data_IF_362033997213
#
_entry.id   IF_362033997213
#
_cell.length_a   1.000
_cell.length_b   1.000
_cell.length_c   1.000
_cell.angle_alpha   90.00
_cell.angle_beta   90.00
_cell.angle_gamma   90.00
#
_symmetry.space_group_name_H-M   'P 1'
#
loop_
_entity.id
_entity.type
_entity.pdbx_description
1 polymer ?
#
# COMPACT_ATOMS: atom_id res chain seq x y z
N UNK A 1 24.32 18.29 -17.42
CA UNK A 1 23.65 17.88 -18.05
C UNK A 1 22.26 18.01 -17.08
N UNK A 2 21.33 18.72 -17.61
CA UNK A 2 19.84 18.95 -16.71
C UNK A 2 19.35 17.54 -16.30
N UNK A 3 19.46 17.16 -15.40
CA UNK A 3 18.38 15.44 -14.76
C UNK A 3 17.08 16.47 -14.21
N UNK A 4 16.19 16.87 -15.39
CA UNK A 4 14.63 17.74 -15.30
C UNK A 4 13.99 16.18 -14.94
N UNK A 5 14.47 16.08 -13.31
CA UNK A 5 13.02 15.50 -12.58
C UNK A 5 11.83 15.60 -13.39
N UNK A 6 11.31 14.51 -13.49
CA UNK A 6 9.61 14.59 -13.37
C UNK A 6 8.78 15.46 -12.08
N UNK A 7 8.34 16.52 -12.45
CA UNK A 7 7.55 17.39 -11.77
C UNK A 7 6.57 16.11 -11.01
N UNK A 8 6.72 15.82 -9.87
CA UNK A 8 6.00 14.57 -9.11
C UNK A 8 4.78 15.33 -8.34
N UNK A 9 5.03 16.68 -8.36
CA UNK A 9 4.11 17.40 -7.34
C UNK A 9 2.96 17.72 -8.33
N UNK A 10 3.05 17.45 -9.62
CA UNK A 10 1.42 17.49 -10.62
C UNK A 10 0.93 16.71 -10.78
N UNK A 11 1.52 15.45 -10.73
CA UNK A 11 0.95 14.00 -11.08
C UNK A 11 -0.20 13.68 -10.26
N UNK A 12 -1.33 12.88 -11.27
CA UNK A 12 -2.69 12.93 -10.71
C UNK A 12 -2.90 11.72 -9.93
N UNK A 13 -3.26 11.43 -9.00
CA UNK A 13 -3.60 10.16 -8.00
C UNK A 13 -4.39 8.65 -8.66
N UNK A 14 -4.54 9.35 -9.84
CA UNK A 14 -5.31 8.18 -11.14
C UNK A 14 -4.44 8.14 -12.04
N UNK A 15 -2.90 8.80 -12.49
CA UNK A 15 -1.91 8.69 -13.34
C UNK A 15 -1.18 7.80 -12.68
N UNK A 16 -0.60 6.51 -13.74
CA UNK A 16 0.81 5.70 -13.69
C UNK A 16 1.90 6.41 -14.10
N UNK A 17 2.79 6.70 -13.34
CA UNK A 17 4.09 6.98 -13.49
C UNK A 17 4.74 5.80 -14.09
N UNK A 18 5.69 6.03 -15.03
CA UNK A 18 6.51 5.47 -15.94
C UNK A 18 7.33 5.05 -15.36
N UNK A 19 8.74 4.54 -14.85
CA UNK A 19 10.05 4.75 -14.21
C UNK A 19 11.05 4.03 -15.64
N UNK A 20 12.43 4.32 -14.92
CA UNK A 20 13.19 2.90 -15.77
C UNK A 20 13.06 2.21 -15.51
N UNK A 21 14.05 1.04 -16.48
CA UNK A 21 14.21 -0.50 -16.07
C UNK A 21 11.89 -1.12 -16.24
N UNK A 22 11.54 -0.31 -17.44
CA UNK A 22 10.37 -0.35 -17.61
C UNK A 22 9.53 -1.45 -16.55
N UNK A 23 9.42 -0.23 -15.11
CA UNK A 23 8.80 -0.45 -13.88
C UNK A 23 7.76 0.70 -14.32
N UNK A 24 6.44 0.34 -13.72
CA UNK A 24 5.72 1.57 -13.81
C UNK A 24 5.04 1.53 -12.25
N UNK A 25 4.70 2.60 -11.89
CA UNK A 25 3.50 2.79 -10.36
C UNK A 25 2.36 3.34 -10.71
N UNK A 26 1.88 1.74 -10.94
CA UNK A 26 0.29 1.58 -11.04
C UNK A 26 -0.38 2.16 -10.06
N UNK A 27 -1.28 3.15 -10.27
CA UNK A 27 -2.49 3.79 -9.01
C UNK A 27 -3.49 2.51 -8.97
N UNK A 28 -3.57 2.30 -7.26
CA UNK A 28 -4.02 1.88 -6.64
C UNK A 28 -5.02 2.10 -5.46
N UNK A 29 -6.27 1.72 -4.89
CA UNK A 29 -6.88 1.49 -3.57
C UNK A 29 -6.22 0.56 -3.01
N UNK A 30 -5.57 -0.07 -2.04
CA UNK A 30 -5.62 -1.18 -1.09
C UNK A 30 -6.31 -0.99 0.45
N UNK A 31 -7.22 -2.14 0.66
CA UNK A 31 -7.74 -2.24 1.88
C UNK A 31 -7.14 -2.86 2.46
N UNK A 32 -6.95 -3.50 3.95
CA UNK A 32 -7.20 -4.22 4.21
C UNK A 32 -8.31 -5.07 5.68
N UNK A 33 -8.58 -5.71 5.26
CA UNK A 33 -9.74 -6.54 6.17
C UNK A 33 -9.71 -7.71 7.06
N UNK A 34 -10.39 -7.39 8.42
CA UNK A 34 -10.01 -8.67 9.07
C UNK A 34 -11.43 -9.12 9.33
N UNK A 35 -11.97 -10.08 9.52
CA UNK A 35 -13.03 -11.06 9.43
C UNK A 35 -13.49 -11.88 11.12
N UNK A 36 -14.27 -10.91 11.51
CA UNK A 36 -14.96 -11.14 12.73
C UNK A 36 -15.70 -12.22 13.19
N UNK A 37 -16.26 -13.48 13.59
CA UNK A 37 -17.02 -14.29 14.28
C UNK A 37 -18.33 -13.38 14.77
N UNK A 38 -19.70 -13.15 14.07
CA UNK A 38 -20.48 -12.31 14.82
C UNK A 38 -21.30 -13.36 15.57
N UNK A 39 -21.15 -14.88 15.80
CA UNK A 39 -21.94 -15.61 16.51
C UNK A 39 -20.77 -16.66 17.05
N UNK A 40 -20.65 -17.06 18.59
CA UNK A 40 -19.49 -18.13 19.39
C UNK A 40 -19.47 -19.42 18.28
N UNK A 41 -20.71 -19.90 17.48
CA UNK A 41 -20.58 -20.90 16.21
C UNK A 41 -19.37 -20.50 15.68
N UNK A 42 -19.51 -19.52 14.79
CA UNK A 42 -18.96 -19.08 13.83
C UNK A 42 -17.32 -18.69 14.25
N UNK A 43 -17.10 -18.82 15.14
CA UNK A 43 -15.54 -18.65 15.75
C UNK A 43 -15.24 -20.09 15.71
N UNK A 44 -15.67 -20.99 15.10
CA UNK A 44 -14.64 -22.35 15.41
C UNK A 44 -14.71 -23.15 14.37
N UNK A 45 -15.36 -22.56 12.98
CA UNK A 45 -15.78 -22.91 11.62
C UNK A 45 -14.98 -22.88 10.50
N UNK A 46 -14.61 -23.56 10.08
CA UNK A 46 -13.44 -22.89 9.00
C UNK A 46 -14.06 -22.00 7.99
N UNK A 47 -13.76 -20.63 7.48
CA UNK A 47 -14.00 -20.11 6.46
C UNK A 47 -13.87 -20.63 5.03
N UNK A 48 -15.13 -20.34 4.28
CA UNK A 48 -14.72 -20.72 3.09
C UNK A 48 -14.26 -19.28 2.01
N UNK A 49 -13.16 -19.63 1.61
CA UNK A 49 -12.41 -18.17 1.06
C UNK A 49 -12.76 -18.09 -0.30
N UNK A 50 -12.94 -18.78 -1.06
CA UNK A 50 -14.11 -18.74 -2.35
C UNK A 50 -15.33 -17.73 -2.45
N UNK A 51 -16.06 -18.65 -1.42
CA UNK A 51 -17.78 -18.16 -0.90
C UNK A 51 -17.54 -16.56 -0.22
N UNK A 52 -16.04 -16.26 0.38
CA UNK A 52 -16.14 -14.89 0.83
C UNK A 52 -15.88 -13.81 -0.17
N UNK A 53 -14.36 -14.81 -1.35
CA UNK A 53 -14.03 -13.77 -2.37
C UNK A 53 -15.49 -13.43 -3.06
N UNK A 54 -16.18 -14.18 -3.27
CA UNK A 54 -17.17 -14.05 -3.91
C UNK A 54 -18.64 -13.27 -3.51
N UNK A 55 -18.80 -13.18 -2.28
CA UNK A 55 -19.28 -12.37 -1.63
C UNK A 55 -19.02 -10.60 -1.63
N UNK A 56 -17.78 -10.59 -1.28
CA UNK A 56 -16.91 -9.15 -1.08
C UNK A 56 -16.83 -8.82 -2.81
N UNK A 57 -16.86 -9.46 -3.73
CA UNK A 57 -16.59 -8.70 -5.45
C UNK A 57 -18.32 -8.22 -5.88
N UNK A 58 -19.39 -9.53 -5.43
CA UNK A 58 -20.79 -8.91 -5.58
C UNK A 58 -20.83 -7.49 -4.55
N UNK A 59 -20.71 -7.37 -3.61
CA UNK A 59 -21.06 -6.36 -2.49
C UNK A 59 -20.19 -5.11 -3.31
N UNK A 60 -18.86 -5.11 -3.80
CA UNK A 60 -18.69 -3.94 -4.77
C UNK A 60 -18.73 -4.09 -5.87
N UNK A 61 -19.37 -4.84 -6.57
CA UNK A 61 -20.19 -4.79 -8.16
C UNK A 61 -21.77 -3.95 -7.88
N UNK A 62 -22.33 -4.71 -6.18
CA UNK A 62 -23.54 -3.77 -5.93
C UNK A 62 -23.84 -2.59 -5.26
N UNK A 63 -22.80 -2.64 -4.21
CA UNK A 63 -23.05 -1.24 -3.70
C UNK A 63 -22.36 -0.10 -3.76
N UNK A 64 -20.56 -0.41 -4.52
CA UNK A 64 -19.91 0.34 -4.41
C UNK A 64 -20.06 1.02 -6.46
N UNK A 65 -20.59 0.04 -7.39
CA UNK A 65 -20.33 -0.02 -8.70
C UNK A 65 -18.77 -0.07 -9.10
N UNK A 66 -17.97 -0.97 -8.60
CA UNK A 66 -16.86 -1.27 -8.86
C UNK A 66 -16.96 -2.60 -9.23
N UNK A 67 -15.94 -2.68 -10.27
CA UNK A 67 -15.17 -3.98 -10.72
C UNK A 67 -14.10 -4.58 -10.19
N UNK A 68 -13.76 -6.25 -9.71
CA UNK A 68 -13.16 -6.31 -8.96
C UNK A 68 -12.55 -7.57 -9.38
N UNK A 69 -11.37 -8.05 -9.95
CA UNK A 69 -10.89 -9.63 -10.24
C UNK A 69 -10.55 -9.79 -9.09
N UNK A 70 -10.75 -11.58 -9.27
CA UNK A 70 -10.85 -12.52 -8.18
C UNK A 70 -8.91 -12.75 -7.45
N UNK A 71 -8.11 -11.92 -8.46
CA UNK A 71 -6.72 -12.30 -8.15
C UNK A 71 -5.98 -10.63 -7.32
N UNK A 72 -7.44 -9.76 -7.39
CA UNK A 72 -6.55 -8.50 -6.75
C UNK A 72 -7.50 -8.46 -5.16
N UNK A 73 -8.14 -9.82 -4.78
CA UNK A 73 -8.17 -10.18 -3.89
C UNK A 73 -7.83 -11.05 -2.71
N UNK A 74 -7.08 -11.39 -1.49
CA UNK A 74 -6.08 -12.03 -0.82
C UNK A 74 -6.83 -12.30 0.41
N UNK A 75 -7.44 -13.66 0.41
CA UNK A 75 -7.87 -13.78 2.22
C UNK A 75 -6.97 -15.22 2.49
N UNK A 76 -6.53 -14.83 3.84
CA UNK A 76 -5.81 -15.68 4.95
C UNK A 76 -6.46 -16.04 5.65
N UNK A 77 -6.82 -17.16 5.77
CA UNK A 77 -6.69 -17.77 7.11
C UNK A 77 -6.04 -17.89 8.09
N UNK A 78 -6.19 -17.53 9.69
CA UNK A 78 -5.54 -17.99 10.71
C UNK A 78 -5.35 -19.58 11.04
N UNK A 79 -4.58 -19.58 11.60
CA UNK A 79 -3.94 -21.13 11.73
C UNK A 79 -4.95 -21.37 13.32
N UNK A 80 -4.89 -22.50 13.68
CA UNK A 80 -5.40 -22.88 15.06
C UNK A 80 -6.68 -22.60 15.43
N UNK A 81 -8.13 -23.09 14.73
CA UNK A 81 -9.24 -22.55 14.96
C UNK A 81 -10.05 -23.27 16.23
N UNK A 82 -9.34 -24.30 17.02
CA UNK A 82 -9.76 -24.57 17.80
C UNK A 82 -9.64 -24.33 19.28
N UNK A 83 -8.25 -23.02 19.51
CA UNK A 83 -7.77 -22.55 20.32
C UNK A 83 -8.12 -20.88 20.74
N UNK A 84 -9.11 -20.36 19.65
CA UNK A 84 -9.62 -19.06 19.51
C UNK A 84 -10.57 -18.47 21.08
N UNK A 85 -10.55 -17.66 21.38
CA UNK A 85 -11.37 -16.73 22.03
C UNK A 85 -12.40 -16.54 20.86
N UNK A 86 -13.76 -15.99 21.79
CA UNK A 86 -14.98 -15.79 20.54
C UNK A 86 -15.05 -14.64 19.94
N UNK A 87 -14.38 -13.83 20.51
CA UNK A 87 -13.66 -12.64 19.39
C UNK A 87 -12.70 -12.26 18.65
N UNK A 88 -11.81 -13.36 18.92
CA UNK A 88 -10.61 -13.70 18.31
C UNK A 88 -11.09 -13.39 16.45
N UNK A 89 -10.25 -12.67 15.59
CA UNK A 89 -10.37 -12.70 14.28
C UNK A 89 -9.54 -14.00 13.89
N UNK A 90 -11.32 -14.93 12.49
CA UNK A 90 -10.63 -15.54 11.76
C UNK A 90 -10.53 -15.87 10.63
N UNK A 91 -9.67 -14.81 9.95
CA UNK A 91 -9.41 -14.72 8.79
C UNK A 91 -8.96 -12.84 8.72
N UNK A 92 -8.01 -13.07 7.83
CA UNK A 92 -7.60 -11.56 7.35
C UNK A 92 -7.24 -11.54 5.92
N UNK A 93 -7.14 -10.42 5.52
CA UNK A 93 -7.28 -10.42 3.66
C UNK A 93 -6.74 -8.58 3.19
N UNK A 94 -6.58 -8.60 1.99
CA UNK A 94 -6.32 -7.89 1.45
C UNK A 94 -7.03 -7.11 0.01
N UNK A 95 -7.44 -6.38 -0.18
CA UNK A 95 -8.40 -5.86 -1.26
C UNK A 95 -7.66 -4.66 -1.97
N UNK A 96 -7.03 -4.99 -3.50
CA UNK A 96 -6.57 -3.80 -4.36
C UNK A 96 -7.61 -3.91 -5.04
N UNK A 97 -7.99 -2.36 -5.11
CA UNK A 97 -8.93 -1.51 -6.67
C UNK A 97 -8.09 -0.92 -7.28
N UNK A 98 -7.83 -1.27 -8.50
CA UNK A 98 -6.77 -0.80 -9.72
C UNK A 98 -8.28 0.39 -11.05
N UNK A 99 -8.86 -0.20 -10.95
CA UNK A 99 -9.78 0.59 -11.79
C UNK A 99 -10.39 2.11 -11.26
N UNK A 100 -9.90 2.97 -11.57
CA UNK A 100 -10.24 4.65 -10.86
C UNK A 100 -10.40 5.54 -11.66
N UNK A 101 -10.94 4.70 -13.05
CA UNK A 101 -11.25 5.67 -14.25
C UNK A 101 -12.46 6.18 -13.59
N UNK A 102 -13.00 6.25 -13.09
CA UNK A 102 -14.34 6.84 -13.09
C UNK A 102 -14.61 8.05 -11.98
N UNK A 103 -13.48 8.33 -11.39
CA UNK A 103 -12.69 8.79 -10.58
C UNK A 103 -12.89 10.49 -11.45
N UNK A 104 -12.20 10.21 -12.66
CA UNK A 104 -11.77 11.69 -13.58
C UNK A 104 -12.63 12.19 -13.81
N UNK A 105 -12.83 13.65 -13.49
CA UNK A 105 -13.61 13.97 -13.90
C UNK A 105 -13.40 15.39 -15.25
N UNK A 106 -13.77 14.79 -16.43
CA UNK A 106 -13.03 15.06 -17.68
C UNK A 106 -13.27 16.69 -17.52
N UNK A 107 -13.02 17.72 -17.58
CA UNK A 107 -12.48 18.96 -17.65
C UNK A 107 -11.53 19.45 -18.41
N UNK A 108 -10.93 19.27 -19.03
CA UNK A 108 -9.32 19.59 -19.32
C UNK A 108 -9.61 21.20 -19.67
N UNK A 109 -8.76 22.31 -19.00
CA UNK A 109 -8.96 23.86 -18.78
C UNK A 109 -7.80 24.08 -18.13
N UNK A 110 -7.76 25.39 -17.91
CA UNK A 110 -6.15 25.58 -17.26
C UNK A 110 -5.62 26.16 -15.59
N UNK A 111 -6.54 25.60 -15.03
CA UNK A 111 -7.07 25.23 -13.33
C UNK A 111 -6.57 24.26 -12.79
N UNK A 112 -5.72 23.53 -13.54
CA UNK A 112 -4.82 22.15 -13.25
C UNK A 112 -4.61 21.78 -11.63
N UNK A 113 -4.18 23.49 -11.45
CA UNK A 113 -3.40 22.96 -9.75
C UNK A 113 -4.55 22.97 -8.75
N UNK A 114 -5.61 23.66 -9.09
CA UNK A 114 -6.50 23.91 -8.06
C UNK A 114 -7.61 21.81 -8.46
N UNK A 115 -7.54 21.97 -9.88
CA UNK A 115 -8.29 20.67 -10.12
C UNK A 115 -7.59 19.17 -9.56
N UNK A 116 -6.34 19.09 -9.47
CA UNK A 116 -5.36 18.06 -8.88
C UNK A 116 -5.60 18.22 -6.99
N UNK A 117 -5.78 19.17 -6.24
CA UNK A 117 -5.88 19.47 -5.28
C UNK A 117 -7.69 18.99 -4.86
N UNK A 118 -8.91 18.89 -5.58
CA UNK A 118 -9.77 18.98 -5.30
C UNK A 118 -9.97 17.42 -6.06
N UNK A 119 -9.38 16.57 -7.07
CA UNK A 119 -9.37 15.46 -7.15
C UNK A 119 -8.62 14.44 -6.15
N UNK A 120 -7.40 15.02 -5.96
CA UNK A 120 -7.24 14.29 -4.49
C UNK A 120 -8.22 14.31 -3.46
N UNK A 121 -9.13 15.47 -3.16
CA UNK A 121 -9.93 15.73 -1.88
C UNK A 121 -11.52 14.30 -2.23
N UNK A 122 -11.43 14.43 -3.72
CA UNK A 122 -12.53 13.59 -4.13
C UNK A 122 -12.36 11.92 -3.54
N UNK A 123 -11.08 12.15 -4.20
CA UNK A 123 -10.56 10.82 -4.62
C UNK A 123 -10.20 9.76 -2.88
N UNK A 124 -10.11 10.70 -1.47
CA UNK A 124 -10.25 10.32 -0.16
C UNK A 124 -11.36 10.33 0.10
N UNK A 125 -12.11 11.26 -0.05
CA UNK A 125 -13.91 11.49 0.37
C UNK A 125 -13.95 10.07 -0.10
N UNK A 126 -14.11 9.65 -1.32
CA UNK A 126 -14.90 8.16 -1.86
C UNK A 126 -14.17 6.88 -1.18
N UNK A 127 -12.50 7.12 -0.95
CA UNK A 127 -11.93 6.19 -0.18
C UNK A 127 -12.41 5.56 1.22
N UNK A 128 -12.67 6.68 1.59
CA UNK A 128 -13.29 6.82 3.28
C UNK A 128 -14.74 6.24 3.13
N UNK A 129 -15.69 6.30 2.14
CA UNK A 129 -16.68 6.49 2.30
C UNK A 129 -16.73 4.82 1.45
N UNK A 130 -15.73 4.13 0.80
CA UNK A 130 -15.92 2.62 0.64
C UNK A 130 -15.36 1.51 2.03
N UNK A 131 -14.55 2.28 2.73
CA UNK A 131 -14.03 1.84 3.91
C UNK A 131 -15.54 2.09 5.04
N UNK A 132 -16.08 3.20 5.01
CA UNK A 132 -17.24 3.08 6.24
C UNK A 132 -18.34 2.07 5.51
N UNK A 133 -18.31 1.97 4.50
CA UNK A 133 -19.48 1.13 3.84
C UNK A 133 -18.99 -0.01 3.93
N UNK A 134 -17.73 -0.83 3.58
CA UNK A 134 -17.36 -2.57 4.41
C UNK A 134 -17.24 -2.35 5.63
N UNK A 135 -16.91 -1.85 6.82
CA UNK A 135 -16.83 -1.70 7.62
C UNK A 135 -17.87 -2.49 8.68
N UNK A 136 -17.66 -2.88 9.30
CA UNK A 136 -18.96 -3.53 10.29
C UNK A 136 -19.58 -4.21 9.00
N UNK A 137 -19.12 -4.77 7.96
CA UNK A 137 -20.62 -5.83 6.82
C UNK A 137 -20.56 -6.97 7.24
N UNK A 138 -21.41 -7.34 7.83
CA UNK A 138 -22.19 -8.55 7.94
C UNK A 138 -22.40 -9.52 6.51
N UNK A 139 -21.39 -10.87 6.76
CA UNK A 139 -21.55 -11.63 5.65
C UNK A 139 -21.53 -12.52 6.51
N UNK A 140 -23.02 -13.56 5.32
CA UNK A 140 -23.49 -14.61 5.68
C UNK A 140 -23.09 -15.62 4.88
N UNK A 141 -21.72 -16.55 5.89
CA UNK A 141 -21.66 -17.77 4.80
C UNK A 141 -22.35 -19.29 5.34
N UNK A 142 -22.75 -19.74 3.94
CA UNK A 142 -23.54 -21.26 5.21
C UNK A 142 -23.74 -21.11 6.16
N UNK A 143 -24.59 -20.09 6.81
CA UNK A 143 -25.85 -19.58 8.09
C UNK A 143 -24.92 -19.39 8.92
N UNK A 144 -23.86 -19.37 9.06
CA UNK A 144 -22.85 -18.37 9.80
C UNK A 144 -23.02 -16.83 9.49
N UNK A 145 -22.94 -16.23 10.64
CA UNK A 145 -22.52 -14.51 10.33
C UNK A 145 -21.08 -14.55 10.63
N UNK A 146 -20.73 -13.08 9.52
CA UNK A 146 -19.40 -12.86 9.66
C UNK A 146 -19.43 -11.39 9.82
N UNK A 147 -18.46 -10.87 10.99
CA UNK A 147 -18.20 -9.00 10.56
C UNK A 147 -17.11 -8.49 9.57
N UNK A 148 -17.40 -7.85 9.21
CA UNK A 148 -15.58 -7.39 8.39
C UNK A 148 -15.15 -5.93 9.53
N UNK A 149 -13.99 -6.10 9.79
CA UNK A 149 -13.26 -4.80 10.12
C UNK A 149 -12.65 -4.14 9.06
N UNK A 150 -12.68 -2.80 8.26
CA UNK A 150 -12.03 -2.65 6.99
C UNK A 150 -11.18 -1.46 7.52
N UNK A 151 -9.55 -1.16 6.86
CA UNK A 151 -8.92 -0.19 7.37
C UNK A 151 -7.81 -0.17 5.91
N UNK A 152 -7.53 1.54 6.47
CA UNK A 152 -6.41 1.36 4.69
C UNK A 152 -5.19 1.29 5.49
N UNK A 153 -4.43 0.29 4.63
CA UNK A 153 -2.72 0.10 5.43
C UNK A 153 -2.48 1.77 5.68
N UNK A 154 -1.58 1.72 6.65
CA UNK A 154 -0.93 2.62 7.05
C UNK A 154 0.34 3.44 5.89
N UNK A 155 0.68 2.03 5.14
CA UNK A 155 1.59 2.29 3.90
C UNK A 155 1.06 3.07 3.51
N UNK A 156 0.05 3.14 3.10
CA UNK A 156 -0.95 3.75 2.02
C UNK A 156 -1.70 5.00 2.36
N UNK A 157 -1.40 5.55 3.92
CA UNK A 157 -2.46 6.94 4.28
C UNK A 157 -1.03 7.67 4.42
N UNK A 158 -1.09 8.61 3.13
CA UNK A 158 0.24 9.35 3.36
C UNK A 158 0.01 10.55 4.31
N UNK A 159 -1.61 10.90 4.53
CA UNK A 159 -1.59 12.32 5.54
C UNK A 159 -1.40 11.75 6.81
N UNK A 160 -1.81 10.50 7.14
CA UNK A 160 -1.78 9.89 8.40
C UNK A 160 -0.54 9.68 8.96
N UNK A 161 1.05 8.84 7.65
CA UNK A 161 1.85 9.11 7.71
C UNK A 161 2.72 10.13 7.88
N UNK A 162 2.11 11.49 7.22
CA UNK A 162 2.74 12.69 7.75
C UNK A 162 2.43 13.18 8.78
N UNK A 163 1.11 13.03 9.25
CA UNK A 163 0.65 13.50 10.69
C UNK A 163 1.70 13.08 11.57
N UNK A 164 1.78 11.95 11.41
CA UNK A 164 2.84 11.16 13.12
C UNK A 164 4.31 11.56 12.75
N UNK A 165 4.72 12.30 11.72
CA UNK A 165 6.43 12.54 11.92
C UNK A 165 6.40 13.70 12.23
N UNK A 166 5.17 14.61 11.69
CA UNK A 166 5.49 15.97 12.16
C UNK A 166 5.02 15.85 13.64
N UNK A 167 4.19 15.22 13.92
CA UNK A 167 4.23 15.45 15.45
C UNK A 167 5.46 14.83 16.21
N UNK A 168 5.85 13.66 15.52
CA UNK A 168 7.28 13.52 16.68
C UNK A 168 8.17 14.29 16.46
N UNK A 169 8.79 15.44 15.19
CA UNK A 169 9.24 15.84 15.34
C UNK A 169 9.12 17.49 16.07
N UNK A 170 7.85 17.38 16.12
CA UNK A 170 7.24 18.94 16.88
C UNK A 170 7.65 18.61 18.20
N UNK A 171 7.69 17.30 18.46
CA UNK A 171 7.48 16.90 20.20
C UNK A 171 8.74 16.59 20.57
N UNK A 172 9.51 15.79 19.71
CA UNK A 172 11.07 15.42 20.09
C UNK A 172 11.72 16.32 20.43
N UNK A 173 11.38 17.76 20.09
CA UNK A 173 12.09 19.04 20.04
C UNK A 173 12.27 19.69 21.59
N UNK A 174 11.35 19.03 22.30
CA UNK A 174 10.74 19.14 23.74
C UNK A 174 12.25 19.21 24.52
N UNK A 175 12.98 18.13 24.38
CA UNK A 175 14.28 17.54 25.57
C UNK A 175 15.40 17.25 24.49
N UNK A 176 16.66 17.59 24.32
CA UNK A 176 17.90 17.59 24.08
C UNK A 176 18.49 17.28 23.05
N UNK A 177 17.75 17.67 21.98
CA UNK A 177 18.55 17.73 20.47
C UNK A 177 18.97 19.21 19.99
N UNK A 178 21.03 19.37 20.60
CA UNK A 178 21.24 20.68 19.99
C UNK A 178 21.43 20.06 18.45
N UNK A 179 20.27 19.93 17.20
CA UNK A 179 20.83 19.60 15.91
C UNK A 179 19.46 20.07 15.47
N UNK A 180 19.99 21.20 14.57
CA UNK A 180 19.22 22.06 13.29
C UNK A 180 17.56 21.15 13.24
N UNK A 181 16.01 21.49 12.40
CA UNK A 181 15.23 20.64 12.08
C UNK A 181 15.54 19.95 11.79
N UNK A 182 14.89 18.65 12.03
CA UNK A 182 15.69 17.20 11.72
C UNK A 182 14.26 17.22 11.16
N UNK A 183 14.26 16.65 9.53
CA UNK A 183 13.00 16.27 8.45
C UNK A 183 13.69 14.39 8.30
N UNK A 184 12.18 14.27 8.13
CA UNK A 184 12.27 13.21 7.20
C UNK A 184 13.08 12.48 6.51
N UNK A 185 14.15 12.04 5.75
CA UNK A 185 14.64 12.08 4.63
C UNK A 185 14.69 10.39 3.73
N UNK A 186 13.86 9.24 4.54
CA UNK A 186 15.05 8.19 4.53
C UNK A 186 13.22 7.25 4.34
N UNK A 187 13.06 6.47 2.91
CA UNK A 187 12.03 5.25 3.08
C UNK A 187 12.43 4.11 2.87
N UNK A 188 11.83 3.28 3.52
CA UNK A 188 11.91 1.74 3.54
C UNK A 188 10.91 1.33 2.72
N UNK A 189 11.08 0.45 1.67
CA UNK A 189 10.28 -0.58 0.76
C UNK A 189 11.09 -1.83 1.31
N UNK A 190 9.95 -2.29 1.84
CA UNK A 190 9.82 -4.18 2.07
C UNK A 190 9.10 -4.81 0.92
N UNK A 191 9.51 -6.66 0.31
CA UNK A 191 8.81 -7.15 -0.53
C UNK A 191 9.08 -6.57 -1.75
N UNK A 192 9.96 -5.93 -2.09
CA UNK A 192 10.39 -5.77 -3.75
C UNK A 192 10.65 -6.60 -3.92
N UNK A 193 10.61 -7.41 -5.26
CA UNK A 193 11.14 -8.64 -6.19
C UNK A 193 12.77 -8.13 -6.46
N UNK A 194 13.32 -8.79 -6.09
CA UNK A 194 15.10 -9.14 -6.44
C UNK A 194 15.14 -9.17 -7.61
N UNK A 195 14.75 -9.46 -8.67
CA UNK A 195 14.36 -9.49 -10.22
C UNK A 195 14.31 -8.58 -10.68
N UNK A 196 13.34 -7.57 -10.23
CA UNK A 196 13.32 -6.51 -10.60
C UNK A 196 14.29 -5.20 -10.59
N UNK A 197 14.74 -5.67 -9.97
CA UNK A 197 15.98 -4.67 -9.41
C UNK A 197 17.64 -5.03 -9.42
N UNK A 198 17.83 -6.30 -10.59
CA UNK A 198 18.71 -6.97 -10.69
C UNK A 198 19.49 -6.72 -12.42
N UNK A 199 20.45 -6.99 -12.53
CA UNK A 199 20.69 -6.88 -13.61
C UNK A 199 20.43 -7.63 -14.94
N UNK A 200 19.75 -7.10 -16.22
CA UNK A 200 19.01 -7.92 -17.03
C UNK A 200 20.17 -9.26 -17.91
N UNK A 201 19.77 -10.36 -17.41
CA UNK A 201 20.56 -11.87 -18.12
C UNK A 201 21.82 -11.97 -17.19
N UNK A 202 22.04 -11.42 -15.84
CA UNK A 202 23.32 -11.58 -15.59
C UNK A 202 23.27 -11.72 -14.17
N UNK A 203 21.69 -11.73 -13.26
CA UNK A 203 22.09 -11.66 -11.79
C UNK A 203 20.59 -12.08 -11.55
N UNK A 204 20.41 -12.94 -10.27
CA UNK A 204 19.15 -13.12 -10.02
C UNK A 204 19.13 -11.80 -8.39
N UNK A 205 20.53 -11.32 -8.21
CA UNK A 205 20.46 -10.60 -6.98
C UNK A 205 20.39 -9.43 -7.61
N UNK A 206 19.62 -8.66 -6.72
CA UNK A 206 19.63 -7.22 -6.16
C UNK A 206 21.19 -6.39 -7.11
N UNK A 207 20.77 -5.20 -7.93
CA UNK A 207 21.75 -4.23 -8.51
C UNK A 207 21.48 -3.16 -7.76
N UNK A 208 22.96 -2.36 -6.90
CA UNK A 208 22.69 -1.44 -6.53
C UNK A 208 22.67 -0.22 -7.22
N UNK A 209 23.03 -0.71 -8.95
CA UNK A 209 23.47 0.47 -9.48
C UNK A 209 21.96 0.73 -9.96
N UNK A 210 21.10 -0.76 -10.87
CA UNK A 210 20.17 -0.46 -11.02
C UNK A 210 18.87 -0.08 -10.03
N UNK A 211 18.99 -0.50 -9.09
CA UNK A 211 18.09 0.63 -7.51
C UNK A 211 18.16 2.20 -7.99
N UNK A 212 19.50 2.39 -7.51
CA UNK A 212 19.92 3.67 -7.73
C UNK A 212 19.27 4.47 -9.09
N UNK A 213 19.32 3.58 -10.23
CA UNK A 213 18.75 4.26 -11.54
C UNK A 213 16.96 4.56 -11.28
N UNK A 214 16.24 3.71 -10.97
CA UNK A 214 14.96 3.42 -10.73
C UNK A 214 14.87 4.59 -10.18
N UNK A 215 15.14 4.43 -8.24
CA UNK A 215 14.77 5.17 -7.53
C UNK A 215 15.16 6.83 -7.45
N UNK A 216 16.56 7.34 -8.36
CA UNK A 216 16.48 8.45 -9.30
C UNK A 216 15.99 9.46 -9.75
N UNK A 217 14.90 8.69 -10.38
CA UNK A 217 13.82 9.33 -10.83
C UNK A 217 13.07 9.67 -9.82
N UNK A 218 12.70 10.05 -8.44
CA UNK A 218 11.85 10.49 -7.64
C UNK A 218 12.68 11.42 -7.00
N UNK A 219 13.85 11.64 -7.33
CA UNK A 219 15.16 12.80 -6.59
C UNK A 219 16.37 12.48 -6.46
N UNK A 220 17.09 13.34 -5.79
CA UNK A 220 18.68 13.67 -5.67
C UNK A 220 18.84 12.26 -4.54
N UNK A 221 19.52 11.08 -5.03
CA UNK A 221 19.51 10.18 -3.49
C UNK A 221 21.07 10.13 -3.16
N UNK A 222 21.01 10.79 -1.27
CA UNK A 222 22.51 10.66 -0.50
C UNK A 222 22.57 9.32 -0.65
N UNK A 223 22.25 8.46 0.27
CA UNK A 223 22.44 7.10 0.45
C UNK A 223 21.78 6.27 0.02
N UNK A 224 21.73 4.88 -0.79
CA UNK A 224 21.12 3.69 -0.90
C UNK A 224 21.68 2.58 -0.21
N UNK A 225 20.79 1.80 0.00
CA UNK A 225 21.05 0.31 0.66
C UNK A 225 20.10 -0.65 0.16
N UNK A 226 20.56 -1.76 -0.32
CA UNK A 226 19.92 -2.75 -0.62
C UNK A 226 20.29 -4.05 0.00
N UNK A 227 19.44 -4.91 0.71
CA UNK A 227 19.59 -6.29 1.28
C UNK A 227 18.42 -6.98 1.08
N UNK A 228 18.49 -8.29 1.48
CA UNK A 228 17.45 -9.04 1.07
C UNK A 228 16.46 -8.87 2.60
N UNK A 229 15.42 -9.17 2.32
CA UNK A 229 14.40 -9.14 3.19
C UNK A 229 13.81 -10.35 4.04
N UNK A 230 14.90 -10.66 5.13
CA UNK A 230 15.07 -11.26 5.99
C UNK A 230 14.69 -10.52 7.23
N UNK A 231 13.64 -9.87 7.10
CA UNK A 231 12.39 -9.10 8.14
C UNK A 231 11.69 -9.96 8.43
N UNK A 232 11.91 -10.92 9.34
CA UNK A 232 10.59 -11.71 9.99
C UNK A 232 10.62 -11.04 10.73
N UNK A 233 9.12 -9.87 10.50
CA UNK A 233 8.63 -9.11 11.83
C UNK A 233 8.34 -9.95 12.76
N UNK A 234 8.86 -9.90 14.00
CA UNK A 234 9.00 -11.08 15.33
C UNK A 234 7.64 -10.41 15.88
N UNK A 235 6.72 -9.87 15.41
CA UNK A 235 5.72 -9.69 16.11
C UNK A 235 4.66 -11.25 16.67
N UNK A 236 4.78 -11.50 17.64
CA UNK A 236 3.92 -12.75 18.15
C UNK A 236 2.66 -12.96 17.62
N UNK A 237 2.34 -13.74 17.02
CA UNK A 237 0.87 -14.57 16.62
C UNK A 237 0.51 -13.82 15.22
N UNK A 238 0.67 -15.06 13.89
CA UNK A 238 0.27 -14.47 13.35
C UNK A 238 0.98 -13.90 11.77
N UNK A 239 1.75 -15.23 11.35
CA UNK A 239 2.30 -15.49 9.93
C UNK A 239 1.90 -14.41 9.35
N UNK A 240 2.67 -13.16 9.10
CA UNK A 240 3.22 -12.54 8.39
C UNK A 240 3.06 -13.16 6.92
N UNK A 241 2.67 -12.13 5.82
CA UNK A 241 3.50 -12.44 4.03
C UNK A 241 4.88 -13.50 4.01
N UNK A 242 4.40 -14.57 3.47
CA UNK A 242 5.89 -15.77 3.99
C UNK A 242 6.47 -15.18 2.61
N UNK A 243 6.90 -13.66 2.81
CA UNK A 243 8.08 -13.21 1.88
C UNK A 243 9.03 -14.74 1.99
N UNK A 244 9.26 -15.02 0.71
CA UNK A 244 10.26 -16.26 0.51
C UNK A 244 11.31 -15.66 0.66
N UNK A 245 12.21 -15.54 1.75
CA UNK A 245 13.61 -15.05 1.51
C UNK A 245 14.17 -15.49 0.64
N UNK A 246 15.20 -14.75 -0.12
CA UNK A 246 15.86 -14.94 -1.18
C UNK A 246 15.10 -14.51 -2.40
N UNK A 247 13.99 -14.32 -2.54
CA UNK A 247 13.35 -13.76 -3.78
C UNK A 247 13.00 -12.31 -3.83
N UNK A 248 12.71 -12.04 -2.66
CA UNK A 248 12.62 -10.41 -2.05
C UNK A 248 13.81 -9.84 -1.50
N UNK A 249 13.70 -8.34 -1.96
CA UNK A 249 15.16 -7.17 -1.36
C UNK A 249 14.23 -6.71 -0.23
N UNK A 250 14.47 -6.09 0.46
CA UNK A 250 14.33 -4.54 1.21
C UNK A 250 15.35 -3.54 0.57
N UNK A 251 14.82 -2.60 0.34
CA UNK A 251 15.08 -1.32 -0.24
C UNK A 251 15.01 0.05 0.50
N UNK A 252 16.51 0.44 0.93
CA UNK A 252 16.41 1.34 1.74
C UNK A 252 16.93 3.08 1.18
N UNK A 253 16.32 4.03 0.58
CA UNK A 253 16.56 4.97 0.19
C UNK A 253 16.64 6.65 1.34
N UNK A 254 17.35 7.14 1.09
CA UNK A 254 18.08 8.35 1.45
C UNK A 254 18.12 9.44 0.61
N UNK A 255 17.08 10.26 0.83
CA UNK A 255 17.28 11.69 -0.06
C UNK A 255 18.28 12.81 0.47
N UNK A 256 18.68 13.85 -0.73
CA UNK A 256 19.20 14.63 -0.12
C UNK A 256 18.59 15.60 0.52
N UNK A 257 17.42 16.06 -0.08
CA UNK A 257 16.08 16.83 -0.11
C UNK A 257 14.93 16.16 0.57
N UNK A 258 14.31 16.83 1.68
CA UNK A 258 13.50 16.64 2.13
C UNK A 258 11.84 16.39 1.08
N UNK A 259 12.26 17.79 0.29
CA UNK A 259 11.11 18.13 -0.94
C UNK A 259 11.16 16.33 -1.65
N UNK A 260 12.42 15.90 -2.17
CA UNK A 260 12.67 14.60 -2.79
C UNK A 260 11.91 13.52 -1.64
N UNK A 261 12.14 12.93 -0.72
CA UNK A 261 11.15 12.62 0.07
C UNK A 261 10.01 12.60 -0.03
N UNK A 262 9.39 14.00 0.65
CA UNK A 262 7.87 13.74 0.81
C UNK A 262 7.38 13.67 -0.60
N UNK A 263 7.82 14.15 -1.98
CA UNK A 263 6.79 14.03 -3.01
C UNK A 263 7.30 12.52 -3.28
N UNK A 264 8.43 11.68 -2.83
CA UNK A 264 8.17 10.52 -3.51
C UNK A 264 7.96 9.54 -2.77
N UNK A 265 7.08 9.75 -1.40
CA UNK A 265 6.70 9.07 -0.77
C UNK A 265 5.15 9.23 -0.73
N UNK A 266 4.58 10.88 -0.91
CA UNK A 266 3.09 10.42 -1.62
C UNK A 266 2.99 10.20 -2.84
N UNK A 267 4.04 9.84 -3.84
CA UNK A 267 3.94 9.19 -5.12
C UNK A 267 3.82 7.53 -4.90
N UNK A 268 4.18 6.83 -3.82
CA UNK A 268 4.60 5.88 -4.05
C UNK A 268 3.29 5.23 -2.94
N UNK A 269 2.97 6.10 -2.12
CA UNK A 269 1.37 6.09 -1.27
C UNK A 269 0.31 5.27 -2.31
N UNK A 270 -0.19 4.46 -1.90
CA UNK A 270 -1.06 4.38 -3.02
C UNK A 270 -0.91 3.81 -4.35
N UNK A 271 -0.03 3.51 -5.04
CA UNK A 271 0.67 2.88 -6.19
C UNK A 271 1.44 1.71 -6.04
N UNK A 272 1.12 0.99 -7.01
CA UNK A 272 1.79 -0.73 -6.72
C UNK A 272 2.84 -0.27 -8.46
N UNK A 273 4.22 -0.67 -7.70
CA UNK A 273 5.23 -1.06 -8.45
C UNK A 273 4.69 -2.27 -9.17
N UNK A 274 4.95 -1.98 -10.86
CA UNK A 274 4.59 -2.80 -11.45
C UNK A 274 5.90 -3.11 -12.30
N UNK A 275 5.94 -4.08 -12.86
CA UNK A 275 6.97 -4.63 -14.84
C UNK A 275 6.34 -4.91 -15.57
N UNK A 276 6.32 -4.14 -16.72
CA UNK A 276 6.24 -4.82 -17.87
C UNK A 276 6.43 -6.23 -18.35
N UNK A 277 5.72 -7.24 -18.51
CA UNK A 277 6.08 -8.58 -19.19
C UNK A 277 6.77 -9.58 -18.16
N UNK A 278 5.29 -9.65 -16.93
CA UNK A 278 5.43 -10.81 -15.94
C UNK A 278 4.19 -11.28 -16.28
#
# INVERSE_FOLDING_TARGET
MSSDFLPLETLSPIETLEIENGLSLVPRVKLNFTVHPSLPSSATKPIDEWKLKRSLIEFAKTSLSITIPADDLEIRRFKDVKKRKRDDPVAHGSLSIRDLGFLNSKKRNEEESEDLKILGKKFRDWRDTVVEKMDQMEVNLQGEKYRLSVAVPESDDFEGMKKLWEEFYAFANKGYVRGGKQEPDTIVMKGVPSRWVAEPRVSSKPSMLVTHTVFSTFGKIRNLNVTEDDDQDKDADENGGDIISGLHCKIVVQFEKHRDFYNALKVLCGRSLQKVGT
#
